data_IF_984766101565
#
_entry.id   IF_984766101565
#
_cell.length_a   1.000
_cell.length_b   1.000
_cell.length_c   1.000
_cell.angle_alpha   90.00
_cell.angle_beta   90.00
_cell.angle_gamma   90.00
#
_symmetry.space_group_name_H-M   'P 1'
#
loop_
_entity.id
_entity.type
_entity.pdbx_description
1 polymer ?
#
# COMPACT_ATOMS: atom_id res chain seq x y z
N UNK A 1 11.18 -16.70 6.97
CA UNK A 1 9.94 -16.26 8.10
C UNK A 1 8.93 -15.11 7.31
N UNK A 2 9.79 -13.93 6.84
CA UNK A 2 8.61 -13.16 6.10
C UNK A 2 7.96 -13.21 4.83
N UNK A 3 8.46 -14.28 3.58
CA UNK A 3 7.55 -14.64 2.58
C UNK A 3 6.70 -15.61 2.91
N UNK A 4 6.73 -16.05 4.12
CA UNK A 4 6.33 -17.62 4.28
C UNK A 4 5.33 -17.04 4.98
N UNK A 5 5.00 -16.09 5.97
CA UNK A 5 4.22 -15.30 6.47
C UNK A 5 3.03 -14.79 5.43
N UNK A 6 3.65 -14.32 4.26
CA UNK A 6 3.14 -13.69 3.12
C UNK A 6 2.41 -14.42 2.63
N UNK A 7 2.94 -15.83 1.93
CA UNK A 7 2.02 -16.67 1.37
C UNK A 7 0.97 -17.41 1.91
N UNK A 8 1.12 -17.36 3.27
CA UNK A 8 0.29 -18.34 4.06
C UNK A 8 -0.99 -17.05 4.60
N UNK A 9 -1.11 -16.23 4.18
CA UNK A 9 -1.72 -14.88 4.02
C UNK A 9 -2.51 -14.83 3.00
N UNK A 10 -2.31 -15.02 1.80
CA UNK A 10 -2.58 -14.87 0.73
C UNK A 10 -2.94 -16.47 0.13
N UNK A 11 -2.72 -17.82 0.70
CA UNK A 11 -3.05 -18.65 0.48
C UNK A 11 -4.53 -18.83 0.85
N UNK A 12 -4.75 -18.27 2.50
CA UNK A 12 -6.25 -18.56 3.15
C UNK A 12 -7.03 -17.35 2.45
N UNK A 13 -6.58 -16.30 2.14
CA UNK A 13 -7.61 -15.79 1.88
C UNK A 13 -8.21 -16.06 0.34
N UNK A 14 -7.48 -16.71 -0.55
CA UNK A 14 -7.37 -17.70 -1.73
C UNK A 14 -8.24 -19.02 -1.25
N UNK A 15 -8.23 -19.27 -0.12
CA UNK A 15 -9.33 -20.48 0.24
C UNK A 15 -10.87 -19.99 0.94
N UNK A 16 -10.83 -18.70 0.89
CA UNK A 16 -12.14 -18.31 1.53
C UNK A 16 -11.96 -18.10 2.64
N UNK A 17 -10.89 -17.80 3.81
CA UNK A 17 -10.87 -18.02 5.12
C UNK A 17 -10.53 -16.33 5.58
N UNK A 18 -11.08 -16.04 4.89
CA UNK A 18 -10.86 -14.35 4.87
C UNK A 18 -11.73 -13.43 5.91
N UNK A 19 -11.77 -12.08 5.94
CA UNK A 19 -12.42 -11.35 6.69
C UNK A 19 -13.15 -10.23 4.92
N UNK A 20 -14.05 -10.63 4.02
CA UNK A 20 -14.15 -9.63 3.33
C UNK A 20 -14.00 -7.86 3.43
N UNK A 21 -14.42 -7.43 4.84
CA UNK A 21 -14.37 -6.50 5.11
C UNK A 21 -12.49 -5.58 5.37
N UNK A 22 -11.76 -6.66 5.34
CA UNK A 22 -10.42 -6.53 5.90
C UNK A 22 -9.24 -6.56 4.54
N UNK A 23 -8.03 -6.14 4.06
CA UNK A 23 -6.93 -6.19 3.27
C UNK A 23 -6.53 -7.84 3.40
N UNK A 24 -6.22 -8.40 2.35
CA UNK A 24 -5.74 -10.42 2.43
C UNK A 24 -4.43 -9.95 3.53
N UNK A 25 -3.78 -9.14 3.77
CA UNK A 25 -2.90 -9.34 4.50
C UNK A 25 -2.61 -7.42 4.51
N UNK A 26 -1.81 -6.89 5.78
CA UNK A 26 -1.20 -5.93 6.50
C UNK A 26 0.50 -6.41 6.81
N UNK A 27 1.06 -5.48 5.90
CA UNK A 27 2.75 -5.84 6.93
C UNK A 27 3.50 -5.31 7.14
N UNK A 28 4.36 -4.97 8.23
CA UNK A 28 5.77 -3.43 8.28
C UNK A 28 6.55 -4.66 7.79
N UNK A 29 7.09 -4.25 7.02
CA UNK A 29 8.56 -4.60 6.81
C UNK A 29 10.06 -3.77 7.21
N UNK A 30 10.52 -4.16 8.04
CA UNK A 30 11.40 -3.46 8.83
C UNK A 30 12.74 -4.01 8.89
N UNK A 31 14.05 -3.07 9.07
CA UNK A 31 15.48 -4.04 8.40
C UNK A 31 16.36 -2.66 7.70
N UNK A 32 17.74 -2.70 7.87
CA UNK A 32 18.23 -1.66 7.15
C UNK A 32 17.78 -1.62 5.79
N UNK A 33 18.87 -0.39 5.15
CA UNK A 33 18.08 -0.49 3.26
C UNK A 33 19.29 -1.51 2.74
N UNK A 34 18.58 -2.14 1.55
CA UNK A 34 19.19 -2.80 0.67
C UNK A 34 19.13 -4.37 0.92
N UNK A 35 18.02 -4.34 2.15
CA UNK A 35 18.02 -5.85 2.15
C UNK A 35 16.38 -6.39 1.61
N UNK A 36 16.31 -5.78 0.62
CA UNK A 36 15.26 -5.91 -0.33
C UNK A 36 13.84 -6.19 -0.06
N UNK A 37 13.07 -5.23 1.01
CA UNK A 37 11.92 -4.61 1.54
C UNK A 37 11.10 -4.49 0.24
N UNK A 38 11.60 -3.23 -0.29
CA UNK A 38 10.53 -2.74 -1.81
C UNK A 38 10.68 -4.30 -3.03
N UNK A 39 11.95 -4.96 -2.96
CA UNK A 39 11.95 -6.31 -4.28
C UNK A 39 10.88 -7.14 -3.88
N UNK A 40 11.13 -7.43 -2.52
CA UNK A 40 10.01 -8.48 -2.35
C UNK A 40 8.35 -8.40 -3.05
N UNK A 41 8.16 -6.91 -2.84
CA UNK A 41 6.53 -6.59 -2.75
C UNK A 41 6.65 -6.39 -4.98
N UNK A 42 7.69 -6.08 -5.03
CA UNK A 42 7.82 -5.95 -6.90
C UNK A 42 7.92 -7.40 -7.32
N UNK A 43 8.46 -8.62 -6.68
CA UNK A 43 8.72 -9.73 -7.15
C UNK A 43 6.72 -10.77 -7.13
N UNK A 44 6.48 -10.23 -5.55
CA UNK A 44 5.28 -10.94 -5.30
C UNK A 44 4.26 -10.07 -6.17
N UNK A 45 3.93 -8.87 -6.24
CA UNK A 45 3.01 -8.44 -7.68
C UNK A 45 3.53 -9.24 -8.80
N UNK A 46 4.70 -9.03 -9.38
CA UNK A 46 4.95 -10.06 -10.45
C UNK A 46 4.12 -11.59 -10.76
N UNK A 47 4.72 -12.51 -9.67
CA UNK A 47 4.19 -13.57 -9.41
C UNK A 47 2.79 -13.70 -9.54
N UNK A 48 2.06 -12.95 -8.71
CA UNK A 48 0.59 -13.00 -8.73
C UNK A 48 0.06 -12.27 -10.17
N UNK A 49 0.58 -11.75 -10.96
CA UNK A 49 -0.43 -11.03 -11.83
C UNK A 49 -0.36 -9.68 -11.56
N UNK A 50 -0.66 -9.29 -10.78
CA UNK A 50 -1.28 -7.79 -10.28
C UNK A 50 -0.53 -6.82 -10.09
N UNK A 51 -1.33 -5.77 -9.87
CA UNK A 51 -0.68 -4.03 -9.78
C UNK A 51 0.05 -4.05 -8.52
N UNK A 52 0.88 -3.43 -8.90
CA UNK A 52 2.17 -2.66 -7.63
C UNK A 52 1.39 -1.07 -7.77
N UNK A 53 0.60 -0.70 -6.83
CA UNK A 53 0.56 1.03 -6.51
C UNK A 53 1.41 1.21 -5.32
N UNK A 54 2.64 1.54 -5.99
CA UNK A 54 3.59 2.55 -4.53
C UNK A 54 3.52 3.89 -4.45
N UNK A 55 3.56 4.27 -3.58
CA UNK A 55 4.12 5.42 -2.88
C UNK A 55 4.80 5.53 -2.80
N UNK A 56 5.85 6.60 -2.65
CA UNK A 56 7.36 7.18 -1.95
C UNK A 56 7.00 8.30 -1.08
N UNK A 57 7.06 7.56 0.09
CA UNK A 57 6.62 8.50 1.37
C UNK A 57 7.23 9.60 2.14
N UNK A 58 8.72 9.34 1.09
CA UNK A 58 9.37 10.67 1.17
C UNK A 58 8.79 12.03 0.35
N UNK A 59 8.61 11.98 -0.61
CA UNK A 59 7.76 12.87 -1.36
C UNK A 59 6.37 13.38 -0.02
N UNK A 60 5.75 13.09 0.81
CA UNK A 60 4.59 13.16 1.83
C UNK A 60 5.59 13.43 3.26
N UNK A 61 6.36 14.08 3.19
CA UNK A 61 7.00 15.10 4.56
C UNK A 61 6.23 15.72 5.11
N UNK A 62 5.58 16.30 4.12
CA UNK A 62 4.82 17.86 4.69
C UNK A 62 3.32 17.26 4.97
N UNK A 63 2.76 18.63 6.05
CA UNK A 63 1.01 18.10 6.40
C UNK A 63 0.54 17.81 5.24
N UNK A 64 0.29 18.95 4.30
CA UNK A 64 -0.42 19.15 3.27
C UNK A 64 -0.36 18.38 1.98
N UNK A 65 0.60 17.30 1.74
CA UNK A 65 1.35 16.60 0.86
C UNK A 65 0.54 15.47 0.85
N UNK A 66 -0.12 14.96 2.48
CA UNK A 66 -0.68 13.39 3.29
C UNK A 66 -2.11 14.13 2.49
N UNK A 67 -2.91 14.45 2.89
CA UNK A 67 -3.91 15.19 2.42
C UNK A 67 -4.10 15.14 0.79
N UNK A 68 -3.33 15.21 -0.19
CA UNK A 68 -3.22 14.57 -1.45
C UNK A 68 -3.43 13.36 -1.87
N UNK A 69 -2.79 12.20 -0.50
CA UNK A 69 -2.79 10.40 -0.76
C UNK A 69 -4.54 10.19 -0.67
N UNK A 70 -4.80 11.31 0.60
CA UNK A 70 -5.89 10.52 1.03
C UNK A 70 -7.51 11.03 0.85
N UNK A 71 -7.45 12.03 -0.43
CA UNK A 71 -8.35 13.37 -0.36
C UNK A 71 -8.27 14.76 0.47
N UNK A 72 -8.37 16.05 -0.09
CA UNK A 72 -8.70 16.88 1.21
C UNK A 72 -9.94 16.89 1.80
N UNK A 73 -9.69 17.34 2.94
CA UNK A 73 -11.22 17.34 3.87
C UNK A 73 -12.04 18.72 3.16
N UNK A 74 -13.45 18.52 3.92
CA UNK A 74 -14.00 19.24 3.14
C UNK A 74 -13.71 20.58 3.17
N UNK A 75 -13.93 21.85 2.21
CA UNK A 75 -13.42 23.37 2.84
C UNK A 75 -12.30 23.14 2.48
N UNK A 76 -11.17 22.33 1.68
CA UNK A 76 -10.21 22.61 0.97
C UNK A 76 -10.07 22.69 -0.40
N UNK A 77 -9.36 22.98 -0.70
CA UNK A 77 -8.79 23.51 -2.69
C UNK A 77 -8.75 21.75 -2.88
N UNK A 78 -9.42 20.83 -3.51
CA UNK A 78 -9.30 19.68 -3.88
C UNK A 78 -9.89 18.45 -2.89
N UNK A 79 -11.14 19.34 -2.15
CA UNK A 79 -11.98 18.51 -1.56
C UNK A 79 -12.63 17.63 -2.83
N UNK A 80 -13.13 17.77 -4.09
CA UNK A 80 -13.81 17.27 -5.14
C UNK A 80 -13.05 16.11 -5.28
N UNK A 81 -11.43 16.24 -5.61
CA UNK A 81 -10.60 15.88 -6.14
C UNK A 81 -10.77 14.34 -4.82
N UNK A 82 -10.74 13.07 -5.56
CA UNK A 82 -10.18 12.11 -4.67
C UNK A 82 -8.96 11.94 -4.75
N UNK A 83 -8.09 11.16 -3.75
CA UNK A 83 -6.90 10.68 -2.96
C UNK A 83 -5.86 10.19 -3.77
N UNK A 84 -4.87 10.56 -4.55
CA UNK A 84 -3.91 9.54 -5.20
C UNK A 84 -4.17 8.14 -4.77
N UNK A 85 -4.21 7.63 -3.81
CA UNK A 85 -4.18 6.28 -3.24
C UNK A 85 -5.99 6.10 -3.07
N UNK A 86 -6.97 6.99 -2.93
CA UNK A 86 -8.14 6.10 -3.06
C UNK A 86 -8.94 5.55 -4.65
N UNK A 87 -8.42 6.53 -5.26
CA UNK A 87 -8.48 6.50 -6.81
C UNK A 87 -7.78 5.24 -7.36
N UNK A 88 -6.39 5.13 -7.21
CA UNK A 88 -5.47 4.19 -7.30
C UNK A 88 -6.03 2.58 -7.17
N UNK A 89 -6.80 2.84 -5.59
CA UNK A 89 -7.28 1.40 -5.74
C UNK A 89 -8.86 1.35 -6.06
N UNK A 90 -9.68 2.33 -6.41
CA UNK A 90 -11.03 1.98 -7.13
C UNK A 90 -10.12 1.77 -8.28
N UNK A 91 -9.51 2.31 -9.10
CA UNK A 91 -9.07 1.80 -10.21
C UNK A 91 -8.57 -0.06 -10.45
N UNK A 92 -8.07 0.08 -9.28
CA UNK A 92 -7.65 -1.74 -9.30
C UNK A 92 -7.90 -2.22 -7.95
N UNK A 93 -8.87 -2.55 -7.50
CA UNK A 93 -9.36 -3.33 -6.23
C UNK A 93 -8.30 -4.44 -6.27
N UNK A 94 -7.88 -4.90 -7.02
CA UNK A 94 -7.09 -6.47 -6.61
C UNK A 94 -5.46 -6.33 -7.05
N UNK A 95 -5.11 -5.22 -6.13
CA UNK A 95 -3.72 -4.94 -5.96
C UNK A 95 -2.58 -5.28 -5.09
N UNK A 96 -1.28 -4.56 -5.13
CA UNK A 96 -0.47 -4.69 -3.93
C UNK A 96 -0.24 -3.16 -3.85
N UNK A 97 -0.81 -2.65 -2.52
CA UNK A 97 -0.54 -1.01 -2.23
C UNK A 97 1.04 -1.40 -1.39
N UNK A 98 2.00 -0.18 -1.74
CA UNK A 98 3.21 0.15 -1.41
C UNK A 98 3.76 0.76 -0.68
N UNK A 99 3.46 1.03 0.33
CA UNK A 99 4.01 2.98 1.46
C UNK A 99 5.75 2.55 1.52
N UNK A 100 6.04 3.00 0.81
CA UNK A 100 7.81 2.63 0.68
C UNK A 100 8.54 3.64 1.40
N UNK A 101 9.46 3.81 2.09
CA UNK A 101 10.24 4.37 3.41
C UNK A 101 9.09 5.19 4.42
N UNK A 102 7.66 4.91 4.61
CA UNK A 102 6.95 5.16 5.68
C UNK A 102 7.29 5.71 6.66
N UNK A 103 8.70 5.54 7.30
CA UNK A 103 9.50 6.10 8.10
C UNK A 103 9.49 7.75 7.83
N UNK A 104 9.62 8.25 6.59
CA UNK A 104 9.72 9.38 5.97
C UNK A 104 8.50 10.14 5.80
N UNK A 105 7.02 9.61 6.14
CA UNK A 105 5.46 10.72 5.86
C UNK A 105 5.56 10.89 7.35
N UNK A 106 4.76 12.55 6.74
CA UNK A 106 4.07 13.16 8.10
C UNK A 106 3.32 12.32 8.88
N UNK A 107 3.34 12.24 9.89
CA UNK A 107 2.35 11.66 11.27
C UNK A 107 1.09 11.93 10.94
#
# INVERSE_FOLDING_TARGET
EAIETISTAIKMARAGLGDDKKPIGSFLFAGPTGVGKTEVTRQLAKSLGIKLIRFDMSEYMERHTVSRLIGAPPGYVGYDQGGLLTDAVIQDPHAIVLLDEIEKAHP
#
